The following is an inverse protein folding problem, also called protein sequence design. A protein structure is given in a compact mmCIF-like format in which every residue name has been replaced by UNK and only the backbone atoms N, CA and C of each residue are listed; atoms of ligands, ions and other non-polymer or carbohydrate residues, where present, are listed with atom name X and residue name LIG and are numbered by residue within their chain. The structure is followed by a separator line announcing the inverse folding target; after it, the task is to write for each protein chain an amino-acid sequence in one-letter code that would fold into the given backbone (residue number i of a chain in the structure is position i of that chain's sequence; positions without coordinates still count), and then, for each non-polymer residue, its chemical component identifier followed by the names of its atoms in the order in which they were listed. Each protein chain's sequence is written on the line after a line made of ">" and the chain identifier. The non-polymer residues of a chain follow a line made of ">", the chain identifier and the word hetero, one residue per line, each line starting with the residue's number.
data_IF_564515943685
#
_entry.id   IF_564515943685
#
_cell.length_a   1.000
_cell.length_b   1.000
_cell.length_c   1.000
_cell.angle_alpha   90.00
_cell.angle_beta   90.00
_cell.angle_gamma   90.00
#
_symmetry.space_group_name_H-M   'P 1'
#
loop_
_entity.id
_entity.type
_entity.pdbx_description
1 polymer ?
#
# COMPACT_ATOMS: atom_id res chain seq x y z
N UNK A 1 -33.61 35.78 44.92
CA UNK A 1 -32.11 36.28 44.67
C UNK A 1 -31.70 34.82 44.46
N UNK A 2 -31.92 34.19 43.11
CA UNK A 2 -30.95 32.91 42.27
C UNK A 2 -30.76 33.46 40.71
N UNK A 3 -30.08 33.62 40.47
CA UNK A 3 -29.29 33.92 39.16
C UNK A 3 -29.14 32.55 38.57
N UNK A 4 -29.52 31.93 37.63
CA UNK A 4 -29.23 30.61 36.80
C UNK A 4 -28.41 31.56 35.81
N UNK A 5 -26.90 30.71 35.69
CA UNK A 5 -25.81 30.61 34.79
C UNK A 5 -26.03 29.47 33.98
N UNK A 6 -26.64 30.10 32.48
CA UNK A 6 -26.21 29.61 31.55
C UNK A 6 -24.85 29.41 30.33
N UNK A 7 -24.66 28.09 30.65
CA UNK A 7 -23.43 27.75 30.04
C UNK A 7 -23.46 27.25 28.42
N UNK A 8 -22.97 28.60 27.46
CA UNK A 8 -22.66 27.99 26.46
C UNK A 8 -22.07 27.02 26.48
N UNK A 9 -22.02 26.03 25.50
CA UNK A 9 -20.92 24.77 24.70
C UNK A 9 -20.73 24.77 23.57
N UNK A 10 -19.88 25.85 23.33
CA UNK A 10 -18.81 26.00 21.86
C UNK A 10 -18.52 24.66 21.25
N UNK A 11 -19.53 24.11 20.40
CA UNK A 11 -19.00 23.41 19.65
C UNK A 11 -17.98 23.58 18.89
N UNK A 12 -16.94 22.72 19.10
CA UNK A 12 -15.65 23.02 18.04
C UNK A 12 -15.55 22.06 17.01
N UNK A 13 -16.10 22.51 15.75
CA UNK A 13 -16.41 21.82 14.60
C UNK A 13 -14.71 20.90 13.98
N UNK A 14 -14.45 20.06 14.81
CA UNK A 14 -13.31 19.45 13.64
C UNK A 14 -13.56 19.14 12.00
N UNK A 15 -12.87 20.41 11.57
CA UNK A 15 -12.58 19.91 10.12
C UNK A 15 -11.40 19.13 9.98
N UNK A 16 -11.45 18.10 9.62
CA UNK A 16 -11.54 16.76 9.15
C UNK A 16 -10.51 17.57 7.57
N UNK A 17 -9.61 17.82 7.35
CA UNK A 17 -8.72 18.30 6.61
C UNK A 17 -8.87 16.68 5.84
N UNK A 18 -9.62 16.60 4.31
CA UNK A 18 -9.39 15.28 3.53
C UNK A 18 -8.12 16.13 2.87
N UNK A 19 -6.92 15.23 3.14
CA UNK A 19 -5.81 15.50 2.12
C UNK A 19 -6.21 15.32 0.66
N UNK A 20 -6.43 16.41 0.02
CA UNK A 20 -6.63 16.28 -1.38
C UNK A 20 -5.62 16.25 -2.09
N UNK A 21 -5.63 14.97 -3.23
CA UNK A 21 -4.86 15.24 -4.24
C UNK A 21 -5.15 16.57 -5.07
N UNK A 22 -4.32 17.63 -5.00
CA UNK A 22 -4.48 18.56 -5.14
C UNK A 22 -3.49 18.59 -6.99
N UNK A 23 -3.99 18.26 -7.79
CA UNK A 23 -3.80 18.55 -9.07
C UNK A 23 -3.50 20.08 -9.13
N UNK A 24 -2.01 20.82 -8.73
CA UNK A 24 -1.64 22.03 -10.23
C UNK A 24 0.04 21.42 -10.11
N UNK A 25 -0.11 21.18 -11.62
CA UNK A 25 0.95 21.29 -12.14
C UNK A 25 2.26 21.91 -12.03
N UNK A 26 3.05 21.78 -10.57
CA UNK A 26 4.32 22.27 -10.67
C UNK A 26 5.01 21.09 -11.04
N UNK A 27 5.88 21.08 -12.22
CA UNK A 27 6.84 20.04 -12.10
C UNK A 27 8.60 20.13 -10.91
N UNK A 28 7.59 20.57 -10.05
CA UNK A 28 8.55 19.96 -9.09
C UNK A 28 8.54 18.70 -8.39
N UNK A 29 9.52 18.57 -9.16
CA UNK A 29 10.33 17.47 -8.34
C UNK A 29 9.53 16.44 -7.32
N UNK A 30 9.01 15.48 -7.77
CA UNK A 30 8.57 14.44 -6.67
C UNK A 30 9.13 14.36 -5.92
N UNK A 31 8.88 14.21 -4.36
CA UNK A 31 9.87 14.34 -3.50
C UNK A 31 11.02 12.97 -3.63
N UNK A 32 12.04 13.29 -3.20
CA UNK A 32 13.21 12.97 -3.47
C UNK A 32 13.60 11.58 -3.14
N UNK A 33 13.95 11.04 -3.85
CA UNK A 33 14.68 9.55 -3.97
C UNK A 33 15.05 9.05 -2.75
N UNK A 34 15.26 8.24 -2.17
CA UNK A 34 15.85 7.12 -0.80
C UNK A 34 16.69 7.78 -0.22
N UNK A 35 16.77 8.87 0.56
CA UNK A 35 18.22 9.01 1.37
C UNK A 35 19.12 7.70 1.40
N UNK A 36 20.45 8.15 2.17
CA UNK A 36 21.05 6.68 2.34
C UNK A 36 20.49 5.98 3.53
N UNK A 37 19.61 6.98 4.47
CA UNK A 37 19.01 6.75 5.96
C UNK A 37 17.79 5.95 5.56
N UNK A 38 16.92 6.19 4.39
CA UNK A 38 15.99 5.56 4.18
C UNK A 38 16.08 4.08 3.72
N UNK A 39 17.03 3.99 2.60
CA UNK A 39 17.64 2.57 2.30
C UNK A 39 18.12 1.94 3.45
N UNK A 40 18.30 2.26 4.27
CA UNK A 40 19.02 1.55 5.58
C UNK A 40 18.24 1.14 6.85
N UNK A 41 16.85 2.13 6.33
CA UNK A 41 15.87 1.23 7.35
C UNK A 41 15.30 0.02 6.49
N UNK A 42 15.52 -0.77 7.51
CA UNK A 42 14.75 -2.08 7.01
C UNK A 42 13.83 -2.42 8.25
N UNK A 43 13.24 -1.15 8.98
CA UNK A 43 11.82 -1.04 9.83
C UNK A 43 10.59 -1.22 9.38
N UNK A 44 9.90 -1.94 9.94
CA UNK A 44 8.55 -2.50 9.81
C UNK A 44 7.74 -0.85 9.31
N UNK A 45 6.48 -1.20 7.84
CA UNK A 45 6.40 0.31 7.82
C UNK A 45 4.93 0.51 8.57
N UNK A 46 5.03 0.04 9.43
CA UNK A 46 4.04 0.55 10.43
C UNK A 46 3.48 -0.19 12.02
N UNK A 47 2.55 -0.31 12.60
CA UNK A 47 1.57 -1.38 13.89
C UNK A 47 1.99 -2.54 12.86
N UNK A 48 2.55 -3.33 13.75
CA UNK A 48 2.38 -4.82 12.94
C UNK A 48 1.79 -6.22 14.37
N UNK A 49 1.38 -7.08 13.75
CA UNK A 49 0.61 -7.80 14.63
C UNK A 49 0.48 -9.39 13.59
N UNK A 50 -0.60 -10.09 14.16
CA UNK A 50 -0.64 -11.16 14.32
C UNK A 50 -2.19 -11.49 13.16
N UNK A 51 -1.78 -12.44 12.37
CA UNK A 51 -2.80 -12.50 11.05
C UNK A 51 -4.53 -11.83 11.50
N UNK A 52 -5.01 -10.73 10.41
CA UNK A 52 -6.93 -10.89 10.65
C UNK A 52 -7.38 -11.42 9.41
N UNK A 53 -7.68 -12.97 9.92
CA UNK A 53 -8.64 -12.99 8.34
C UNK A 53 -9.46 -12.08 7.98
N UNK A 54 -10.65 -11.58 8.58
CA UNK A 54 -11.00 -10.26 8.15
C UNK A 54 -10.45 -9.63 7.62
N UNK A 55 -9.38 -9.22 7.67
CA UNK A 55 -9.17 -7.85 7.28
C UNK A 55 -8.38 -8.11 5.80
N UNK A 56 -7.81 -9.66 5.61
CA UNK A 56 -7.16 -10.45 4.14
C UNK A 56 -9.05 -10.51 3.47
N UNK A 57 -9.97 -11.13 3.90
CA UNK A 57 -10.87 -11.83 3.14
C UNK A 57 -11.57 -9.80 2.59
N UNK A 58 -11.71 -8.88 3.25
CA UNK A 58 -12.13 -7.42 3.03
C UNK A 58 -10.53 -6.83 1.55
N UNK A 59 -9.49 -7.48 2.19
CA UNK A 59 -8.82 -6.87 1.07
C UNK A 59 -8.81 -7.32 -0.64
N UNK A 60 -8.65 -8.73 -0.43
CA UNK A 60 -8.53 -9.90 -1.39
C UNK A 60 -9.16 -9.73 -2.68
N UNK A 61 -8.16 -9.59 -4.06
CA UNK A 61 -9.15 -9.81 -5.20
C UNK A 61 -9.74 -11.44 -5.26
N UNK A 62 -8.93 -12.43 -4.70
CA UNK A 62 -9.28 -14.39 -4.61
C UNK A 62 -9.42 -14.60 -3.40
N UNK A 63 -10.82 -15.05 -2.96
CA UNK A 63 -11.13 -15.02 -2.08
C UNK A 63 -10.99 -16.90 -2.20
N UNK A 64 -10.16 -17.51 -3.52
CA UNK A 64 -10.45 -19.29 -3.83
C UNK A 64 -9.04 -19.70 -2.45
N UNK A 65 -7.95 -18.25 -2.70
CA UNK A 65 -6.80 -18.87 -1.79
C UNK A 65 -6.96 -18.43 -0.44
N UNK A 66 -8.07 -18.35 -0.05
CA UNK A 66 -8.31 -18.78 1.71
C UNK A 66 -7.85 -19.56 2.83
N UNK A 67 -7.87 -20.86 2.38
CA UNK A 67 -7.30 -21.91 2.76
C UNK A 67 -5.87 -22.20 3.07
N UNK A 68 -5.15 -21.66 1.79
CA UNK A 68 -3.82 -21.82 1.70
C UNK A 68 -3.50 -20.35 2.22
N UNK A 69 -4.13 -18.99 2.71
CA UNK A 69 -3.29 -18.24 2.99
C UNK A 69 -3.45 -18.54 4.99
N UNK A 70 -4.63 -18.73 5.57
CA UNK A 70 -5.02 -19.24 6.65
C UNK A 70 -3.93 -19.85 6.91
N UNK A 71 -3.41 -21.28 6.51
CA UNK A 71 -2.62 -22.46 6.70
C UNK A 71 -1.19 -21.32 6.78
N UNK A 72 -0.67 -21.04 5.46
CA UNK A 72 0.74 -19.95 5.56
C UNK A 72 1.18 -19.26 6.65
N UNK A 73 -0.23 -18.56 6.91
CA UNK A 73 -0.01 -17.93 7.70
C UNK A 73 0.70 -18.02 9.02
N UNK A 74 -0.08 -19.36 9.81
CA UNK A 74 0.29 -19.79 10.81
C UNK A 74 1.55 -20.68 10.70
N UNK A 75 1.70 -20.84 9.72
CA UNK A 75 2.96 -21.87 9.59
C UNK A 75 4.42 -21.13 9.30
N UNK A 76 4.23 -20.13 8.77
CA UNK A 76 5.28 -18.72 8.05
C UNK A 76 5.69 -17.63 9.74
N UNK A 77 4.69 -17.87 10.71
CA UNK A 77 4.91 -16.78 11.41
C UNK A 77 4.42 -15.25 10.80
N UNK A 78 3.82 -15.02 9.81
CA UNK A 78 3.54 -13.65 9.02
C UNK A 78 3.01 -12.64 9.96
N UNK A 79 4.14 -11.44 9.91
CA UNK A 79 3.40 -10.03 10.42
C UNK A 79 2.71 -9.84 9.88
N UNK A 80 1.44 -9.51 9.78
CA UNK A 80 0.38 -8.56 9.57
C UNK A 80 0.31 -7.10 9.71
N UNK A 81 0.34 -5.74 8.27
CA UNK A 81 0.29 -4.62 8.96
C UNK A 81 -1.01 -4.84 9.69
N UNK A 82 -1.37 -3.50 10.92
CA UNK A 82 -2.56 -3.27 11.37
C UNK A 82 -2.99 -1.75 11.10
N UNK A 83 -1.87 -1.18 10.52
CA UNK A 83 -2.73 0.66 10.00
C UNK A 83 -3.14 0.33 8.46
N UNK A 84 -3.47 1.62 7.93
CA UNK A 84 -4.48 1.75 6.45
C UNK A 84 -3.69 3.02 5.80
N UNK A 85 -2.23 3.35 6.18
CA UNK A 85 -1.20 4.07 5.84
C UNK A 85 -1.16 3.92 3.91
N UNK A 86 -1.19 5.00 3.54
CA UNK A 86 -0.98 4.70 2.28
C UNK A 86 0.99 3.99 1.75
N UNK A 87 0.19 2.88 0.76
CA UNK A 87 1.47 1.86 0.21
C UNK A 87 1.35 2.61 -1.19
N UNK A 88 2.40 2.09 -1.98
CA UNK A 88 2.91 1.86 -3.58
C UNK A 88 3.14 1.45 -3.95
N UNK A 89 2.57 0.89 -5.76
CA UNK A 89 2.59 -0.09 -6.34
C UNK A 89 3.48 0.48 -7.55
N UNK A 90 4.53 0.22 -7.70
CA UNK A 90 4.98 0.40 -9.29
C UNK A 90 4.16 -0.24 -10.54
N UNK A 91 3.94 -0.34 -11.28
CA UNK A 91 3.06 -1.20 -12.56
C UNK A 91 3.17 -0.51 -13.78
N UNK A 92 3.80 -1.97 -14.64
CA UNK A 92 3.69 -1.43 -16.22
C UNK A 92 2.51 -1.22 -17.14
N UNK A 93 1.36 -1.89 -16.48
CA UNK A 93 0.41 -2.28 -17.22
C UNK A 93 0.00 -0.67 -17.87
N UNK A 94 -0.36 -0.45 -18.95
CA UNK A 94 -0.50 0.71 -19.28
C UNK A 94 -2.33 1.58 -19.62
N UNK A 95 -3.01 0.53 -18.47
CA UNK A 95 -4.66 1.34 -18.37
C UNK A 95 -4.60 1.14 -16.94
N UNK A 96 -4.63 2.43 -16.27
CA UNK A 96 -4.38 2.48 -14.57
C UNK A 96 -6.20 2.36 -14.89
N UNK A 97 -7.33 2.36 -15.68
CA UNK A 97 -8.60 2.66 -15.57
C UNK A 97 -9.02 0.72 -15.31
N UNK A 98 -8.29 0.32 -15.82
CA UNK A 98 -8.68 -1.40 -15.95
C UNK A 98 -8.40 -1.77 -14.25
N UNK A 99 -6.94 -1.51 -13.73
CA UNK A 99 -6.66 -1.38 -12.57
C UNK A 99 -7.13 -1.42 -11.42
N UNK A 100 -8.23 0.15 -11.49
CA UNK A 100 -9.11 0.40 -10.89
C UNK A 100 -10.27 -0.32 -10.51
N UNK A 101 -11.11 -0.83 -11.63
CA UNK A 101 -11.94 -2.08 -11.33
C UNK A 101 -11.77 -3.02 -11.24
N UNK A 102 -10.71 -4.05 -11.70
CA UNK A 102 -10.43 -5.53 -11.43
C UNK A 102 -9.63 -5.27 -9.92
N UNK A 103 -9.01 -4.28 -9.52
CA UNK A 103 -7.71 -4.33 -8.76
C UNK A 103 -6.75 -4.71 -9.13
N UNK A 104 -5.57 -5.12 -8.24
CA UNK A 104 -4.67 -5.96 -8.29
C UNK A 104 -4.51 -7.40 -7.80
N UNK A 105 -5.45 -8.05 -8.80
CA UNK A 105 -5.15 -9.25 -9.05
C UNK A 105 -4.21 -10.10 -9.06
N UNK A 106 -3.94 -11.06 -8.66
CA UNK A 106 -2.24 -12.04 -8.80
C UNK A 106 -2.58 -12.18 -10.33
N UNK A 107 -1.53 -13.27 -10.82
CA UNK A 107 -1.36 -13.36 -11.71
C UNK A 107 -1.47 -15.09 -11.97
N UNK A 108 -1.14 -15.43 -10.34
CA UNK A 108 -1.94 -17.31 -10.14
C UNK A 108 -2.08 -17.32 -8.84
N UNK A 109 -2.73 -18.58 -8.79
CA UNK A 109 -3.12 -18.73 -7.43
C UNK A 109 -1.61 -19.36 -6.42
N UNK A 110 -0.29 -19.83 -7.07
CA UNK A 110 0.51 -20.11 -6.35
C UNK A 110 1.25 -19.17 -5.30
N UNK A 111 0.59 -19.60 -3.60
CA UNK A 111 1.47 -19.10 -2.93
C UNK A 111 3.18 -19.36 -2.37
N UNK A 112 3.84 -19.10 -3.27
CA UNK A 112 5.54 -19.46 -3.07
C UNK A 112 6.07 -19.17 -1.22
N UNK A 113 6.28 -19.87 -0.98
CA UNK A 113 6.57 -19.56 0.86
C UNK A 113 7.60 -18.23 0.75
N UNK A 114 7.10 -16.96 2.16
CA UNK A 114 7.21 -16.08 1.92
C UNK A 114 9.54 -15.76 1.72
N UNK A 115 9.54 -16.91 2.76
CA UNK A 115 11.07 -16.88 2.44
C UNK A 115 11.73 -16.96 1.22
N UNK A 116 10.84 -17.28 0.31
CA UNK A 116 11.43 -17.75 -0.83
C UNK A 116 11.11 -16.71 -1.99
N UNK A 117 10.06 -16.26 -1.79
CA UNK A 117 9.10 -14.73 -2.45
C UNK A 117 10.56 -13.52 -2.34
N UNK A 118 10.65 -13.45 -1.30
CA UNK A 118 11.48 -12.09 -0.66
C UNK A 118 13.11 -12.42 -1.48
N UNK A 119 13.56 -13.73 -1.63
CA UNK A 119 14.67 -13.99 -2.34
C UNK A 119 15.04 -13.17 -3.52
N UNK A 120 13.91 -14.38 -4.46
CA UNK A 120 13.58 -14.73 -5.90
C UNK A 120 12.85 -14.64 -6.53
N UNK A 121 11.74 -13.29 -5.84
CA UNK A 121 10.41 -12.96 -6.43
C UNK A 121 9.74 -14.29 -6.79
N UNK A 122 8.45 -14.66 -7.46
CA UNK A 122 7.76 -15.83 -7.64
C UNK A 122 7.47 -15.80 -9.34
N UNK A 123 7.48 -17.11 -9.42
CA UNK A 123 6.71 -17.16 -10.83
C UNK A 123 5.66 -16.63 -11.84
N UNK A 124 5.54 -16.67 -12.67
CA UNK A 124 4.59 -16.27 -13.67
C UNK A 124 3.20 -16.29 -12.85
N UNK A 125 3.04 -17.38 -11.93
CA UNK A 125 1.27 -17.56 -11.87
C UNK A 125 1.24 -17.23 -10.16
N UNK A 126 2.23 -16.27 -9.99
CA UNK A 126 2.54 -16.26 -8.33
C UNK A 126 0.85 -15.58 -7.57
N UNK A 127 0.75 -15.92 -6.49
CA UNK A 127 -0.87 -15.65 -5.06
C UNK A 127 -0.28 -14.01 -4.85
N UNK A 128 1.32 -13.83 -4.65
CA UNK A 128 1.41 -12.30 -4.14
C UNK A 128 1.32 -11.02 -4.93
N UNK A 129 0.94 -10.16 -4.43
CA UNK A 129 1.22 -8.91 -5.16
C UNK A 129 1.87 -7.84 -3.95
N UNK A 130 2.87 -7.15 -4.62
CA UNK A 130 3.72 -6.47 -3.77
C UNK A 130 3.38 -5.18 -3.99
N UNK A 131 3.74 -4.63 -2.49
CA UNK A 131 3.35 -2.62 -2.54
C UNK A 131 4.81 -2.44 -1.70
N UNK A 132 5.21 -1.37 -1.35
CA UNK A 132 6.05 -0.88 0.03
C UNK A 132 5.60 0.70 0.29
N UNK A 133 5.62 0.95 1.48
CA UNK A 133 5.56 2.28 1.88
C UNK A 133 6.55 3.14 1.54
N UNK A 134 7.07 2.76 1.00
CA UNK A 134 8.17 3.78 0.09
C UNK A 134 8.25 4.31 -1.14
N UNK A 135 7.78 5.20 -1.66
CA UNK A 135 7.27 6.12 -3.07
C UNK A 135 8.37 5.65 -4.05
N UNK A 136 9.66 5.72 -3.75
CA UNK A 136 10.69 5.82 -4.44
C UNK A 136 10.71 4.58 -4.85
N UNK A 137 10.93 3.54 -4.47
CA UNK A 137 11.12 2.32 -4.01
C UNK A 137 9.65 1.73 -5.54
N UNK A 138 8.19 2.36 -5.67
CA UNK A 138 7.37 2.18 -6.48
C UNK A 138 7.66 2.63 -7.69
N UNK A 139 8.38 3.93 -7.42
CA UNK A 139 9.22 4.32 -8.68
C UNK A 139 10.07 3.76 -10.05
N UNK A 140 11.09 3.18 -8.66
CA UNK A 140 11.70 2.61 -9.16
C UNK A 140 11.34 0.95 -10.28
N UNK A 141 10.23 0.78 -9.64
CA UNK A 141 9.73 -0.38 -10.09
C UNK A 141 8.78 -0.21 -11.49
N UNK A 142 8.53 0.76 -10.68
CA UNK A 142 7.40 0.94 -12.41
C UNK A 142 7.96 1.72 -13.78
N UNK A 143 8.80 2.56 -13.53
CA UNK A 143 10.22 2.97 -14.72
C UNK A 143 11.31 1.82 -15.04
N UNK A 144 11.55 0.60 -14.36
CA UNK A 144 12.29 -0.31 -14.62
C UNK A 144 12.20 -0.91 -15.98
N UNK A 145 13.64 -0.74 -16.55
CA UNK A 145 14.16 -0.83 -17.62
C UNK A 145 13.69 0.15 -18.66
N UNK A 146 13.82 1.41 -18.01
CA UNK A 146 13.93 2.69 -19.41
C UNK A 146 12.68 2.83 -19.94
N UNK A 147 11.39 2.66 -19.27
CA UNK A 147 10.34 2.41 -20.24
C UNK A 147 9.99 3.45 -18.97
N UNK A 148 8.19 4.47 -19.24
CA UNK A 148 7.17 4.72 -18.29
C UNK A 148 6.38 3.83 -17.94
N UNK A 149 5.63 4.02 -16.35
CA UNK A 149 5.09 3.59 -15.80
C UNK A 149 4.12 4.07 -14.84
N UNK A 150 3.11 2.84 -14.32
CA UNK A 150 2.65 4.24 -13.15
C UNK A 150 2.91 3.50 -11.88
N UNK A 151 2.53 4.54 -10.92
CA UNK A 151 2.99 4.36 -9.82
C UNK A 151 1.63 4.84 -8.56
N UNK A 152 1.21 3.62 -8.26
CA UNK A 152 -0.06 3.80 -7.43
C UNK A 152 -0.54 3.87 -6.15
N UNK A 153 -1.19 4.82 -5.43
CA UNK A 153 -1.77 5.10 -4.50
C UNK A 153 -2.50 4.06 -3.66
N UNK A 154 -2.33 3.29 -2.95
CA UNK A 154 -3.26 2.30 -1.93
C UNK A 154 -3.59 1.86 -0.57
N UNK A 155 -4.47 2.66 -0.47
CA UNK A 155 -4.91 2.51 1.36
C UNK A 155 -5.84 1.30 1.53
N UNK A 156 -5.62 0.16 1.92
CA UNK A 156 -5.65 -1.07 2.22
C UNK A 156 -5.33 -1.70 3.26
N UNK A 157 -6.71 -2.18 4.36
CA UNK A 157 -6.04 -3.15 4.91
C UNK A 157 -5.33 -4.52 5.24
N UNK A 158 -4.47 -4.46 6.27
CA UNK A 158 -3.34 -5.75 6.13
C UNK A 158 -2.59 -5.88 5.16
N UNK A 159 -2.16 -6.89 4.85
CA UNK A 159 -0.62 -7.19 4.03
C UNK A 159 0.06 -7.54 4.78
N UNK A 160 1.23 -8.28 4.70
CA UNK A 160 2.34 -8.93 4.97
C UNK A 160 3.34 -8.55 5.19
N UNK A 161 3.79 -7.70 6.46
CA UNK A 161 5.09 -6.76 6.48
C UNK A 161 6.14 -7.55 6.54
N UNK A 162 6.80 -7.51 5.02
CA UNK A 162 8.41 -8.57 5.20
C UNK A 162 9.04 -7.88 6.07
N UNK A 163 9.51 -6.78 6.38
CA UNK A 163 10.27 -6.65 7.28
C UNK A 163 10.09 -7.12 8.56
N UNK A 164 9.19 -6.76 9.23
CA UNK A 164 8.81 -7.33 10.55
C UNK A 164 8.32 -8.86 10.27
N UNK A 165 7.97 -9.29 9.49
CA UNK A 165 8.39 -10.96 8.98
C UNK A 165 9.55 -11.37 9.82
N UNK A 166 10.01 -10.86 8.42
CA UNK A 166 11.88 -11.75 8.46
C UNK A 166 12.60 -11.09 9.76
N UNK A 167 12.68 -10.56 10.65
CA UNK A 167 13.46 -9.79 11.61
C UNK A 167 12.50 -11.39 12.70
N UNK A 168 11.35 -11.16 13.02
CA UNK A 168 10.70 -12.10 14.09
C UNK A 168 11.14 -13.40 13.27
N UNK A 169 11.17 -14.07 11.86
CA UNK A 169 11.62 -15.41 11.53
C UNK A 169 12.84 -15.55 11.74
N UNK A 170 14.01 -14.65 11.29
CA UNK A 170 15.38 -15.11 11.22
C UNK A 170 15.34 -15.08 9.66
N UNK A 171 14.52 -14.52 9.00
CA UNK A 171 14.83 -14.40 6.90
C UNK A 171 15.61 -13.69 7.10
N UNK A 172 16.67 -13.75 6.26
CA UNK A 172 17.48 -13.06 5.74
C UNK A 172 17.49 -12.65 4.38
N UNK A 173 17.41 -11.12 3.87
CA UNK A 173 17.27 -10.57 2.51
C UNK A 173 17.94 -9.61 2.27
N UNK A 174 18.86 -9.60 0.71
CA UNK A 174 19.36 -8.05 0.83
C UNK A 174 18.20 -7.42 0.11
N UNK A 175 16.91 -7.38 0.21
CA UNK A 175 15.67 -6.75 -0.36
C UNK A 175 14.71 -6.19 0.61
N UNK A 176 15.32 -6.35 1.74
CA UNK A 176 14.42 -6.23 3.15
C UNK A 176 14.37 -4.13 3.05
N UNK A 177 15.17 -3.42 2.59
CA UNK A 177 15.43 -2.30 1.99
C UNK A 177 13.83 -1.62 1.08
N UNK A 178 13.48 -2.35 0.70
CA UNK A 178 12.15 -2.27 -0.54
C UNK A 178 10.84 -2.08 0.90
N UNK A 179 11.17 -2.30 1.79
CA UNK A 179 10.37 -1.85 2.93
C UNK A 179 8.76 -2.41 2.44
N UNK A 180 8.54 -3.77 2.06
CA UNK A 180 7.69 -4.53 1.22
C UNK A 180 6.57 -4.46 2.23
N UNK A 181 5.33 -4.19 1.35
CA UNK A 181 3.86 -4.88 2.48
C UNK A 181 3.63 -6.15 1.21
N UNK A 182 2.91 -7.86 1.33
CA UNK A 182 3.07 -8.39 0.16
C UNK A 182 1.30 -8.26 0.34
N UNK A 183 0.84 -8.43 -0.23
CA UNK A 183 -0.78 -9.00 -0.35
C UNK A 183 -1.07 -10.36 -1.13
N UNK A 184 -1.39 -11.65 -0.21
CA UNK A 184 -1.49 -12.87 -1.18
C UNK A 184 -2.81 -12.74 -1.49
N UNK A 185 -3.50 -12.67 -2.65
CA UNK A 185 -4.41 -13.30 -3.42
C UNK A 185 -4.50 -11.46 -3.50
N UNK A 186 -4.13 -10.64 -3.94
CA UNK A 186 -4.26 -8.92 -3.96
C UNK A 186 -4.80 -8.00 -3.27
N UNK A 187 -5.35 -6.70 -3.99
CA UNK A 187 -6.00 -6.10 -3.72
C UNK A 187 -6.80 -5.15 -4.87
N UNK A 188 -7.89 -5.16 -3.67
CA UNK A 188 -9.53 -4.72 -4.80
C UNK A 188 -9.40 -3.31 -4.89
N UNK A 189 -9.75 -2.84 -6.20
CA UNK A 189 -9.69 -1.88 -6.73
C UNK A 189 -10.36 -0.51 -6.17
N UNK A 190 -11.23 -0.41 -4.79
CA UNK A 190 -11.74 0.52 -4.44
C UNK A 190 -10.68 0.69 -3.18
N UNK A 191 -9.97 0.05 -3.02
CA UNK A 191 -8.59 0.86 -2.17
C UNK A 191 -7.52 1.42 -2.74
N UNK A 192 -7.74 1.56 -4.06
CA UNK A 192 -6.39 1.77 -5.14
C UNK A 192 -7.19 3.99 -4.92
N UNK A 193 -6.52 4.76 -4.34
CA UNK A 193 -7.06 6.12 -5.08
C UNK A 193 -6.66 6.40 -5.66
N UNK A 194 -5.83 6.56 -6.29
CA UNK A 194 -5.01 6.64 -7.86
C UNK A 194 -3.73 6.19 -8.54
N UNK A 195 -3.32 6.64 -9.52
CA UNK A 195 -1.77 6.36 -9.69
C UNK A 195 -1.41 7.75 -10.47
N UNK A 196 0.00 7.83 -10.65
CA UNK A 196 0.60 8.36 -11.60
C UNK A 196 1.96 8.09 -12.21
N UNK A 197 1.64 8.69 -13.35
CA UNK A 197 2.36 7.92 -14.29
C UNK A 197 3.99 8.90 -14.38
N UNK A 198 5.08 7.73 -14.62
CA UNK A 198 6.19 8.16 -14.32
C UNK A 198 7.38 7.94 -15.26
N UNK A 199 7.91 9.09 -15.83
CA UNK A 199 9.83 8.82 -16.61
C UNK A 199 10.71 8.65 -15.91
N UNK A 200 11.79 8.06 -15.98
CA UNK A 200 13.02 8.17 -15.43
C UNK A 200 13.82 8.63 -15.85
N UNK A 201 14.44 9.92 -15.34
CA UNK A 201 14.91 11.41 -16.03
C UNK A 201 16.66 10.97 -15.68
N UNK A 202 17.03 10.06 -15.15
CA UNK A 202 18.09 10.08 -15.17
C UNK A 202 18.89 9.95 -13.40
N UNK A 203 19.86 10.34 -13.25
CA UNK A 203 20.36 10.65 -11.75
C UNK A 203 20.90 11.77 -11.70
N UNK A 204 20.81 12.29 -10.20
CA UNK A 204 21.53 13.03 -9.75
C UNK A 204 23.48 12.88 -9.92
N UNK A 205 23.70 13.74 -10.03
CA UNK A 205 25.31 13.66 -10.32
C UNK A 205 25.89 13.44 -8.89
N UNK A 206 25.34 14.15 -8.12
CA UNK A 206 26.49 14.65 -6.88
C UNK A 206 26.23 13.24 -5.87
N UNK A 207 24.25 12.86 -5.92
CA UNK A 207 24.29 12.04 -5.08
C UNK A 207 23.91 10.56 -5.31
N UNK A 208 24.05 10.59 -7.04
CA UNK A 208 23.81 8.98 -7.68
C UNK A 208 22.07 8.64 -7.66
N UNK A 209 20.83 9.46 -6.56
CA UNK A 209 20.02 9.21 -6.96
C UNK A 209 19.00 9.48 -8.03
N UNK A 210 17.85 8.73 -7.93
CA UNK A 210 17.15 8.12 -9.24
C UNK A 210 16.20 9.43 -9.33
N UNK A 211 16.19 10.21 -10.19
CA UNK A 211 15.64 11.43 -10.73
C UNK A 211 14.01 10.60 -11.40
N UNK A 212 12.84 11.33 -11.19
CA UNK A 212 11.68 11.08 -11.47
C UNK A 212 11.03 11.75 -12.26
N UNK A 213 10.54 12.11 -13.40
CA UNK A 213 9.47 13.02 -14.03
C UNK A 213 7.74 12.80 -13.73
N UNK A 214 6.95 13.23 -12.91
CA UNK A 214 5.70 12.87 -12.82
C UNK A 214 4.95 13.52 -14.34
N UNK A 215 4.08 12.40 -15.04
CA UNK A 215 3.89 12.58 -16.04
C UNK A 215 2.41 12.78 -16.34
N UNK A 216 1.64 12.94 -15.51
CA UNK A 216 0.02 13.24 -15.28
C UNK A 216 -0.33 12.26 -14.01
N UNK A 217 -1.62 12.46 -13.32
CA UNK A 217 -1.84 11.22 -12.50
C UNK A 217 -3.82 11.79 -12.72
N UNK A 218 -4.33 10.20 -12.55
CA UNK A 218 -5.45 9.70 -12.50
C UNK A 218 -6.34 9.27 -11.34
N UNK A 219 -7.06 9.52 -11.12
CA UNK A 219 -7.96 9.66 -9.84
C UNK A 219 -8.97 8.60 -9.97
N UNK A 220 -9.18 7.65 -9.27
CA UNK A 220 -9.98 6.20 -9.03
C UNK A 220 -11.33 7.43 -8.42
N UNK A 221 -12.65 7.16 -9.38
CA UNK A 221 -13.89 7.46 -8.78
C UNK A 221 -14.39 6.72 -7.71
N UNK A 222 -14.04 5.28 -7.51
CA UNK A 222 -14.80 4.27 -6.72
C UNK A 222 -13.92 4.12 -5.24
N UNK A 223 -12.43 4.71 -5.38
CA UNK A 223 -11.78 4.91 -4.10
C UNK A 223 -12.71 4.72 -2.58
N UNK A 224 -12.90 3.66 -2.09
CA UNK A 224 -13.27 3.91 -0.28
C UNK A 224 -12.36 3.20 0.04
N UNK A 225 -11.27 4.15 1.32
CA UNK A 225 -10.47 3.38 1.66
C UNK A 225 -10.94 2.50 3.50
N UNK A 226 -10.25 1.58 3.74
CA UNK A 226 -10.19 0.67 5.15
C UNK A 226 -10.56 2.16 5.74
N UNK A 227 -11.58 1.75 7.08
CA UNK A 227 -11.69 2.83 8.39
C UNK A 227 -12.74 4.08 8.35
N UNK A 228 -13.45 3.92 6.63
CA UNK A 228 -14.48 4.95 6.72
C UNK A 228 -15.69 3.65 6.70
N UNK A 229 -15.82 3.47 8.21
CA UNK A 229 -17.62 3.20 8.83
C UNK A 229 -18.08 4.85 8.40
N UNK A 230 -18.93 4.97 7.29
CA UNK A 230 -19.63 5.91 7.73
C UNK A 230 -20.69 5.81 8.95
N UNK A 231 -21.07 6.47 9.21
CA UNK A 231 -21.87 6.65 10.66
C UNK A 231 -23.16 6.18 10.51
N UNK A 232 -23.48 5.82 9.02
CA UNK A 232 -24.96 5.58 8.96
C UNK A 232 -24.79 3.38 9.07
N UNK A 233 -23.40 2.96 9.18
CA UNK A 233 -23.75 1.55 9.60
C UNK A 233 -23.31 0.84 10.92
N UNK A 234 -23.23 1.75 11.85
CA UNK A 234 -23.33 2.10 13.28
C UNK A 234 -25.10 1.94 14.05
N UNK A 235 -25.85 2.23 13.26
CA UNK A 235 -27.32 2.65 13.73
C UNK A 235 -28.09 1.65 13.39
N UNK A 236 -27.41 0.54 12.77
CA UNK A 236 -28.63 -0.48 12.71
C UNK A 236 -28.11 -1.65 13.50
N UNK A 237 -29.05 -2.12 14.52
CA UNK A 237 -28.89 -2.89 15.56
C UNK A 237 -29.52 -4.42 14.88
N UNK A 238 -28.14 -5.04 14.90
CA UNK A 238 -28.37 -6.52 14.22
C UNK A 238 -29.83 -7.81 15.11
N UNK A 239 -31.04 -8.03 14.30
CA UNK A 239 -31.99 -8.52 14.95
C UNK A 239 -31.57 -9.84 15.84
#
# INVERSE_FOLDING_TARGET
>A
MFKTALRIASAASLVVTSLTFASSASAATDPFPGTPEQIRDTGPCGPTGGYRSSEWAQTTTDRSLRRQVDLASVREGWYWRHDVNTLWRGDTRPDPQAIFRSGFTPLGTDLTPLSKWIIGGGGQNSAHVSTTCDRWVAQGFATGGGKDGWVYAIQAPGGIDVNATARMTGIQSQYLWNKEIDFPGGVQGRYIQGACQYHWAGQDPQTNVNIYENLGCVTNRDFRPAGTRTAEEQLVPSP
#
